data_IF_483944530483
#
_entry.id   IF_483944530483
#
_cell.length_a   1.000
_cell.length_b   1.000
_cell.length_c   1.000
_cell.angle_alpha   90.00
_cell.angle_beta   90.00
_cell.angle_gamma   90.00
#
_symmetry.space_group_name_H-M   'P 1'
#
loop_
_entity.id
_entity.type
_entity.pdbx_description
1 polymer ?
#
# COMPACT_ATOMS: atom_id res chain seq x y z
N UNK A 1 -9.11 -31.50 6.93
CA UNK A 1 -9.60 -30.33 7.58
C UNK A 1 -9.65 -29.40 6.95
N UNK A 2 -11.17 -29.33 6.77
CA UNK A 2 -12.05 -27.57 6.49
C UNK A 2 -11.89 -26.43 7.55
N UNK A 3 -10.65 -26.05 7.37
CA UNK A 3 -10.64 -25.07 8.26
C UNK A 3 -11.95 -23.60 7.72
N UNK A 4 -11.98 -22.68 8.67
CA UNK A 4 -13.00 -21.79 8.16
C UNK A 4 -12.14 -20.89 6.67
N UNK A 5 -12.62 -20.34 6.15
CA UNK A 5 -12.24 -19.47 4.63
C UNK A 5 -11.49 -18.04 5.21
N UNK A 6 -10.47 -18.33 4.75
CA UNK A 6 -9.56 -17.10 4.79
C UNK A 6 -10.85 -15.70 4.56
N UNK A 7 -9.26 -14.54 4.49
CA UNK A 7 -9.95 -13.33 4.25
C UNK A 7 -9.70 -13.47 2.33
N UNK A 8 -8.76 -13.75 1.93
CA UNK A 8 -8.47 -14.13 1.08
C UNK A 8 -10.05 -14.86 0.54
N UNK A 9 -10.26 -16.01 0.79
CA UNK A 9 -11.15 -16.61 -0.05
C UNK A 9 -12.84 -15.75 0.27
N UNK A 10 -12.51 -14.94 1.29
CA UNK A 10 -13.92 -14.43 1.86
C UNK A 10 -14.39 -13.21 0.57
N UNK A 11 -12.54 -12.60 0.44
CA UNK A 11 -12.71 -11.36 -0.33
C UNK A 11 -13.28 -12.22 -2.27
N UNK A 12 -13.16 -13.07 -2.47
CA UNK A 12 -13.32 -13.84 -3.93
C UNK A 12 -12.08 -13.80 -4.48
N UNK A 13 -10.89 -13.51 -3.36
CA UNK A 13 -9.69 -14.35 -3.89
C UNK A 13 -8.62 -12.86 -4.99
N UNK A 14 -7.70 -13.56 -6.07
CA UNK A 14 -6.59 -12.69 -6.61
C UNK A 14 -7.86 -11.71 -7.60
N UNK A 15 -8.69 -12.36 -8.47
CA UNK A 15 -9.46 -11.62 -8.77
C UNK A 15 -10.04 -9.83 -8.08
N UNK A 16 -10.22 -10.13 -7.38
CA UNK A 16 -11.22 -8.87 -6.07
C UNK A 16 -9.93 -8.60 -5.88
N UNK A 17 -8.51 -8.69 -5.25
CA UNK A 17 -7.57 -7.80 -4.85
C UNK A 17 -7.12 -7.28 -6.44
N UNK A 18 -6.94 -7.63 -7.43
CA UNK A 18 -6.55 -7.13 -8.55
C UNK A 18 -7.01 -5.67 -8.91
N UNK A 19 -8.27 -5.73 -9.17
CA UNK A 19 -9.15 -4.85 -9.31
C UNK A 19 -9.65 -3.73 -8.59
N UNK A 20 -9.63 -4.17 -7.13
CA UNK A 20 -9.25 -2.43 -5.99
C UNK A 20 -8.19 -2.51 -6.11
N UNK A 21 -6.80 -2.60 -6.42
CA UNK A 21 -5.75 -2.24 -6.29
C UNK A 21 -5.06 -1.31 -7.78
N UNK A 22 -5.64 -1.94 -8.60
CA UNK A 22 -6.34 -0.82 -9.85
C UNK A 22 -6.63 -0.13 -9.83
N UNK A 23 -7.66 0.27 -9.12
CA UNK A 23 -8.87 0.84 -8.70
C UNK A 23 -7.78 2.37 -7.67
N UNK A 24 -7.16 1.73 -6.84
CA UNK A 24 -6.33 2.17 -5.83
C UNK A 24 -5.29 3.21 -6.81
N UNK A 25 -4.77 2.44 -7.46
CA UNK A 25 -3.54 3.08 -7.74
C UNK A 25 -3.49 3.93 -8.89
N UNK A 26 -5.14 4.00 -9.76
CA UNK A 26 -5.39 4.97 -10.86
C UNK A 26 -5.22 6.38 -9.73
N UNK A 27 -6.43 6.07 -8.48
CA UNK A 27 -6.70 7.19 -7.55
C UNK A 27 -5.05 7.85 -6.94
N UNK A 28 -3.81 7.05 -6.82
CA UNK A 28 -2.69 7.18 -6.14
C UNK A 28 -2.13 8.43 -7.19
N UNK A 29 -1.55 7.35 -8.50
CA UNK A 29 -0.88 8.61 -9.87
C UNK A 29 -1.73 9.33 -9.99
N UNK A 30 -2.68 9.83 -9.95
CA UNK A 30 -3.17 11.39 -10.46
C UNK A 30 -3.51 11.99 -8.80
N UNK A 31 -3.13 11.45 -7.66
CA UNK A 31 -3.22 12.72 -6.70
C UNK A 31 -1.83 13.67 -6.69
N UNK A 32 -2.27 15.05 -6.73
CA UNK A 32 -1.11 15.40 -6.73
C UNK A 32 -0.01 15.75 -5.30
N UNK A 33 -0.23 15.04 -4.43
CA UNK A 33 1.08 14.70 -3.72
C UNK A 33 1.51 13.29 -3.78
N UNK A 34 0.67 12.46 -3.49
CA UNK A 34 1.38 10.98 -3.15
C UNK A 34 1.63 10.37 -4.71
N UNK A 35 1.13 10.63 -5.71
CA UNK A 35 1.70 10.74 -7.40
C UNK A 35 2.93 10.96 -7.56
N UNK A 36 3.63 11.97 -7.10
CA UNK A 36 5.10 11.95 -6.68
C UNK A 36 5.89 11.18 -6.19
N UNK A 37 5.40 10.13 -5.60
CA UNK A 37 5.93 9.23 -4.81
C UNK A 37 6.22 7.94 -5.84
N UNK A 38 5.65 7.70 -7.03
CA UNK A 38 5.75 6.63 -8.07
C UNK A 38 5.77 6.97 -9.64
N UNK A 39 6.24 8.64 -9.52
CA UNK A 39 7.49 8.42 -10.43
C UNK A 39 8.69 7.99 -11.36
N UNK A 40 8.28 7.53 -12.80
CA UNK A 40 8.77 6.63 -13.09
C UNK A 40 8.80 5.56 -12.81
N UNK A 41 7.85 5.23 -12.34
CA UNK A 41 7.57 3.69 -11.81
C UNK A 41 6.28 3.09 -12.80
N UNK A 42 6.42 1.89 -13.36
CA UNK A 42 5.35 1.03 -13.76
C UNK A 42 4.49 0.98 -13.23
N UNK A 43 3.06 1.05 -13.22
CA UNK A 43 1.99 1.32 -12.40
C UNK A 43 1.50 -0.25 -12.15
N UNK A 44 1.52 -1.03 -13.41
CA UNK A 44 1.26 -2.75 -13.40
C UNK A 44 2.43 -3.55 -12.75
N UNK A 45 3.03 -2.90 -12.56
CA UNK A 45 4.00 -3.59 -12.04
C UNK A 45 4.29 -3.91 -10.36
N UNK A 46 3.47 -2.03 -10.05
CA UNK A 46 3.08 -2.09 -8.56
C UNK A 46 2.21 -2.61 -8.26
N UNK A 47 1.09 -2.36 -8.70
CA UNK A 47 -0.35 -3.31 -8.81
C UNK A 47 -0.46 -4.69 -8.42
N UNK A 48 0.23 -5.18 -9.67
CA UNK A 48 0.71 -6.55 -9.50
C UNK A 48 1.73 -7.05 -7.89
N UNK A 49 2.31 -6.38 -7.65
CA UNK A 49 3.22 -6.65 -6.44
C UNK A 49 2.48 -6.57 -5.00
N UNK A 50 1.68 -5.30 -5.68
CA UNK A 50 0.81 -5.15 -4.14
C UNK A 50 -0.49 -6.51 -3.42
N UNK A 51 -0.81 -6.63 -4.91
CA UNK A 51 -2.12 -8.01 -4.89
C UNK A 51 -1.40 -9.31 -4.75
N UNK A 52 -0.40 -9.47 -4.99
CA UNK A 52 0.57 -10.58 -4.64
C UNK A 52 0.73 -10.60 -3.25
N UNK A 53 1.45 -9.46 -2.66
CA UNK A 53 1.64 -9.38 -1.19
C UNK A 53 0.46 -9.21 0.06
N UNK A 54 -0.71 -8.63 -0.65
CA UNK A 54 -2.11 -8.78 0.58
C UNK A 54 -2.42 -9.96 0.15
N UNK A 55 -2.08 -10.94 -1.07
CA UNK A 55 -2.67 -11.95 -0.27
C UNK A 55 -2.69 -13.11 -0.22
N UNK A 56 -1.25 -13.00 0.08
CA UNK A 56 -0.60 -13.73 1.13
C UNK A 56 -1.18 -13.05 2.64
N UNK A 57 -1.01 -11.46 2.63
CA UNK A 57 -1.32 -11.24 4.34
C UNK A 57 -2.92 -11.55 4.62
N UNK A 58 -3.88 -12.14 3.54
CA UNK A 58 -5.01 -12.69 3.97
C UNK A 58 -5.28 -13.81 3.84
N UNK A 59 -4.35 -15.05 3.66
CA UNK A 59 -4.02 -16.30 3.88
C UNK A 59 -3.53 -17.10 2.30
N UNK A 60 -3.95 -16.95 1.32
CA UNK A 60 -3.93 -17.29 -0.15
C UNK A 60 -2.40 -18.09 0.82
N UNK A 61 -2.74 -19.77 -0.02
CA UNK A 61 -1.32 -20.64 0.58
C UNK A 61 -1.14 -21.05 -1.19
N UNK A 62 -1.53 -20.30 -2.51
CA UNK A 62 -0.65 -21.05 -3.46
C UNK A 62 -0.24 -19.47 -4.05
N UNK A 63 -0.31 -18.27 -4.08
CA UNK A 63 0.37 -17.12 -3.95
C UNK A 63 1.43 -17.20 -3.66
N UNK A 64 2.82 -16.10 -4.73
CA UNK A 64 3.73 -16.42 -4.44
C UNK A 64 4.25 -15.21 -4.54
N UNK A 65 5.06 -14.23 -3.11
CA UNK A 65 5.82 -12.99 -3.80
C UNK A 65 6.86 -13.16 -3.64
N UNK A 66 7.67 -12.29 -4.33
CA UNK A 66 8.90 -12.21 -4.68
C UNK A 66 9.61 -11.18 -4.72
N UNK A 67 8.59 -10.12 -3.76
CA UNK A 67 9.21 -8.52 -3.58
C UNK A 67 9.41 -8.37 -2.17
N UNK A 68 9.75 -6.89 -2.12
CA UNK A 68 11.01 -6.57 -1.07
C UNK A 68 9.81 -6.69 0.08
N UNK A 69 9.59 -6.93 1.58
CA UNK A 69 9.07 -6.71 2.87
C UNK A 69 8.53 -5.34 2.86
N UNK A 70 8.00 -4.61 3.50
CA UNK A 70 7.78 -3.00 3.47
C UNK A 70 8.18 -2.37 4.03
N UNK A 71 9.09 -2.52 4.82
CA UNK A 71 10.41 -1.92 5.54
C UNK A 71 11.10 -1.75 3.99
N UNK A 72 11.80 -2.79 3.61
CA UNK A 72 12.86 -2.77 2.64
C UNK A 72 12.66 -1.60 1.40
N UNK A 73 11.33 -2.50 0.64
CA UNK A 73 10.53 -1.04 -0.16
C UNK A 73 10.24 0.04 0.01
N UNK A 74 10.31 0.61 1.36
CA UNK A 74 10.06 2.31 1.97
C UNK A 74 10.99 2.74 2.23
N UNK A 75 12.26 2.14 2.51
CA UNK A 75 13.40 2.76 2.98
C UNK A 75 13.81 4.11 3.00
N UNK A 76 13.68 4.47 0.83
CA UNK A 76 14.43 5.47 0.95
C UNK A 76 13.25 6.17 0.77
N UNK A 77 12.17 6.24 1.09
CA UNK A 77 11.52 7.07 1.03
C UNK A 77 10.84 7.96 2.36
N UNK A 78 10.67 9.37 2.66
CA UNK A 78 10.37 9.50 3.97
C UNK A 78 8.68 9.63 3.42
N UNK A 79 7.99 9.22 4.54
CA UNK A 79 6.97 8.65 4.19
C UNK A 79 6.19 9.56 5.48
N UNK A 80 5.45 10.26 5.32
CA UNK A 80 4.72 10.97 6.91
C UNK A 80 3.45 10.38 7.58
N UNK A 81 2.99 10.24 8.87
CA UNK A 81 1.59 9.57 9.27
C UNK A 81 0.50 10.44 7.99
N UNK A 82 0.48 11.35 7.85
CA UNK A 82 -0.74 11.99 6.97
C UNK A 82 -0.72 11.96 5.71
N UNK A 83 0.77 11.28 5.34
CA UNK A 83 0.58 10.82 4.16
C UNK A 83 -0.02 9.39 3.96
N UNK A 84 0.01 9.10 4.95
CA UNK A 84 -0.21 7.28 5.51
C UNK A 84 -1.93 7.25 5.36
N UNK A 85 -2.76 8.14 6.52
CA UNK A 85 -3.71 8.31 6.37
C UNK A 85 -4.54 8.27 4.95
N UNK A 86 -3.84 9.41 4.49
CA UNK A 86 -4.53 10.05 3.11
C UNK A 86 -4.24 8.85 2.28
N UNK A 87 -3.32 8.16 2.17
CA UNK A 87 -3.45 6.71 1.28
C UNK A 87 -4.48 5.71 1.65
N UNK A 88 -4.90 5.60 3.53
CA UNK A 88 -5.66 4.69 3.74
C UNK A 88 -7.12 5.14 3.67
N UNK A 89 -7.16 6.47 3.16
CA UNK A 89 -8.49 6.82 2.96
C UNK A 89 -8.69 6.77 1.36
N UNK A 90 -7.92 7.06 0.53
CA UNK A 90 -8.20 6.26 -0.82
C UNK A 90 -8.18 4.39 -0.67
N UNK A 91 -7.50 3.98 -0.24
CA UNK A 91 -7.91 2.71 -0.05
C UNK A 91 -9.42 2.32 -0.06
N UNK A 92 -9.84 2.94 1.01
CA UNK A 92 -11.26 2.78 1.48
C UNK A 92 -11.85 2.86 0.51
N UNK A 93 -11.75 4.29 -0.34
CA UNK A 93 -12.73 4.84 -1.19
C UNK A 93 -12.59 3.65 -2.59
N UNK A 94 -11.28 3.27 -2.65
CA UNK A 94 -11.48 2.30 -3.91
C UNK A 94 -11.97 0.69 -3.70
N UNK A 95 -11.52 0.20 -2.24
CA UNK A 95 -12.67 -0.93 -1.79
C UNK A 95 -13.99 -0.73 -2.19
N UNK A 96 -14.56 0.58 -1.85
CA UNK A 96 -16.01 0.43 -2.21
C UNK A 96 -16.57 0.84 -3.48
N UNK A 97 -15.74 1.41 -4.19
CA UNK A 97 -15.78 1.61 -5.58
C UNK A 97 -15.90 0.40 -6.24
N UNK A 98 -15.04 -0.80 -5.64
CA UNK A 98 -15.06 -1.98 -6.35
C UNK A 98 -16.28 -2.80 -5.60
N UNK A 99 -16.66 -2.80 -5.04
CA UNK A 99 -18.02 -3.22 -4.60
C UNK A 99 -17.61 -4.76 -3.79
N UNK A 100 -16.61 -4.21 -2.67
CA UNK A 100 -16.38 -4.59 -1.33
C UNK A 100 -17.10 -4.82 -0.50
N UNK A 101 -17.81 -5.70 0.43
CA UNK A 101 -18.57 -5.37 1.60
C UNK A 101 -17.96 -4.96 3.01
N UNK A 102 -18.50 -4.11 3.69
CA UNK A 102 -18.27 -3.22 4.40
C UNK A 102 -17.83 -4.08 5.83
N UNK A 103 -18.18 -5.03 5.89
CA UNK A 103 -17.64 -6.01 6.85
C UNK A 103 -16.50 -6.84 6.27
N UNK A 104 -16.11 -6.15 5.43
CA UNK A 104 -14.57 -6.99 4.71
C UNK A 104 -13.87 -5.80 4.23
N UNK A 105 -14.07 -4.64 4.34
CA UNK A 105 -12.99 -3.56 3.83
C UNK A 105 -12.51 -3.14 5.56
N UNK A 106 -12.80 -3.55 6.71
CA UNK A 106 -12.56 -3.17 7.81
C UNK A 106 -11.83 -4.03 8.28
N UNK A 107 -11.23 -5.52 7.98
CA UNK A 107 -10.05 -6.02 8.34
C UNK A 107 -9.03 -6.15 7.11
N UNK A 108 -9.39 -5.76 5.96
CA UNK A 108 -8.13 -4.94 5.21
C UNK A 108 -7.63 -3.94 5.00
N UNK A 109 -8.06 -3.18 5.72
CA UNK A 109 -7.65 -1.62 6.36
C UNK A 109 -6.64 -2.09 7.50
N UNK A 110 -7.31 -2.78 8.65
CA UNK A 110 -7.01 -3.03 9.87
C UNK A 110 -5.40 -4.20 9.24
N UNK A 111 -5.21 -5.03 8.04
CA UNK A 111 -4.06 -5.41 8.10
C UNK A 111 -3.42 -4.81 7.35
N UNK A 112 -3.28 -4.27 6.10
CA UNK A 112 -3.00 -2.88 5.61
C UNK A 112 -2.27 -1.54 6.69
N UNK A 113 -3.04 -1.07 7.93
CA UNK A 113 -2.84 -0.45 8.86
C UNK A 113 -1.35 -1.31 9.43
N UNK A 114 -1.46 -2.19 9.69
CA UNK A 114 -0.43 -2.87 10.67
C UNK A 114 1.15 -2.55 9.96
N UNK A 115 0.88 -2.43 8.80
CA UNK A 115 2.89 -2.35 8.19
C UNK A 115 3.10 -0.61 8.48
N UNK A 116 2.12 0.29 9.09
CA UNK A 116 2.58 1.53 9.73
C UNK A 116 4.09 1.68 9.83
N UNK A 117 4.24 0.92 11.35
CA UNK A 117 5.65 1.66 11.35
C UNK A 117 6.61 0.44 11.05
N UNK A 118 6.49 -0.05 10.00
CA UNK A 118 7.70 -0.44 8.98
C UNK A 118 7.48 0.42 7.63
N UNK A 119 6.49 1.63 7.30
CA UNK A 119 6.76 2.24 6.03
C UNK A 119 6.92 4.11 6.69
N UNK A 120 6.14 4.27 7.30
CA UNK A 120 6.05 5.66 8.01
C UNK A 120 7.36 6.20 8.98
N UNK A 121 7.93 7.04 8.70
CA UNK A 121 9.73 7.42 9.90
C UNK A 121 9.01 8.27 10.84
N UNK A 122 9.42 8.32 11.85
CA UNK A 122 9.42 9.15 13.27
C UNK A 122 9.37 10.85 13.35
N UNK A 123 10.58 10.70 12.09
CA UNK A 123 10.90 12.37 11.56
C UNK A 123 12.01 12.49 10.43
N UNK A 124 12.33 13.33 9.99
CA UNK A 124 13.56 13.63 9.18
C UNK A 124 14.46 13.50 9.28
N UNK A 125 15.13 13.76 10.77
CA UNK A 125 16.09 13.34 11.37
C UNK A 125 16.40 12.06 11.06
N UNK A 126 15.80 11.36 11.95
CA UNK A 126 15.57 9.86 11.82
C UNK A 126 16.23 9.43 10.72
N UNK A 127 15.01 9.71 9.42
CA UNK A 127 15.05 9.39 8.08
C UNK A 127 16.35 9.57 7.20
N UNK A 128 17.08 10.50 7.91
CA UNK A 128 18.99 10.96 7.44
C UNK A 128 19.72 10.12 8.16
N UNK A 129 19.43 9.94 9.30
CA UNK A 129 20.96 9.19 10.38
C UNK A 129 20.34 7.74 9.87
N UNK A 130 19.98 6.81 8.93
CA UNK A 130 19.50 5.40 8.68
C UNK A 130 19.68 4.84 7.25
N UNK A 131 20.19 5.85 6.96
CA UNK A 131 20.47 5.87 5.21
C UNK A 131 21.97 5.37 4.69
N UNK A 132 21.44 4.38 3.89
CA UNK A 132 22.97 4.33 2.92
C UNK A 132 23.46 5.49 1.57
N UNK A 133 24.46 5.36 1.84
CA UNK A 133 25.11 6.41 1.02
C UNK A 133 25.11 6.61 -0.33
N UNK A 134 24.60 5.36 -1.10
CA UNK A 134 24.58 5.43 -2.38
C UNK A 134 23.02 5.56 -2.93
N UNK A 135 22.08 5.46 -2.29
CA UNK A 135 20.56 5.28 -2.01
C UNK A 135 20.19 6.84 -2.64
N UNK A 136 19.43 7.08 -3.92
CA UNK A 136 18.59 8.25 -3.82
C UNK A 136 17.16 8.48 -2.70
N UNK A 137 17.14 8.90 -1.87
CA UNK A 137 16.00 9.85 -1.14
C UNK A 137 15.02 10.02 -2.10
N UNK A 138 13.71 9.90 -1.51
CA UNK A 138 12.87 10.72 -1.93
C UNK A 138 11.87 11.08 -1.05
N UNK A 139 11.93 12.28 -1.08
CA UNK A 139 11.28 13.55 0.07
C UNK A 139 10.39 14.32 -1.17
N UNK A 140 8.39 13.85 -0.63
CA UNK A 140 7.75 14.68 -1.42
C UNK A 140 7.44 15.50 -0.10
N UNK A 141 7.69 17.05 -0.35
CA UNK A 141 6.43 17.71 0.65
C UNK A 141 5.21 18.19 0.25
N UNK A 142 4.34 18.30 0.80
CA UNK A 142 2.79 19.21 0.83
C UNK A 142 3.20 20.01 -0.18
N UNK A 143 2.04 19.60 -1.45
CA UNK A 143 1.78 20.72 -2.48
C UNK A 143 1.33 22.09 -1.97
N UNK A 144 1.40 23.37 -2.36
CA UNK A 144 1.02 24.53 -1.58
C UNK A 144 -0.37 24.86 -1.93
N UNK A 145 -1.36 23.73 -2.70
CA UNK A 145 -2.56 23.98 -2.64
C UNK A 145 -3.53 23.11 -1.76
N UNK A 146 -2.50 22.79 -1.23
CA UNK A 146 -3.10 21.50 -0.06
C UNK A 146 -2.78 21.62 1.23
N UNK A 147 -1.96 23.06 1.85
CA UNK A 147 -1.79 23.33 2.93
C UNK A 147 -2.70 23.96 3.68
#
# INVERSE_FOLDING_TARGET
>A
MSGEPTLYDRLGGMATLERVHKIFYDHLYLHPWLGKFFEGHDQRAIEQRQSQFMAIKFGALDVAYYGKQPRMAHRALYITPEQFELRQQILRQSLQEAGVDEDLIEPWLAIDASFFAQIVKPSIESFYQTHWRFERRVIVPKPEELR
#
